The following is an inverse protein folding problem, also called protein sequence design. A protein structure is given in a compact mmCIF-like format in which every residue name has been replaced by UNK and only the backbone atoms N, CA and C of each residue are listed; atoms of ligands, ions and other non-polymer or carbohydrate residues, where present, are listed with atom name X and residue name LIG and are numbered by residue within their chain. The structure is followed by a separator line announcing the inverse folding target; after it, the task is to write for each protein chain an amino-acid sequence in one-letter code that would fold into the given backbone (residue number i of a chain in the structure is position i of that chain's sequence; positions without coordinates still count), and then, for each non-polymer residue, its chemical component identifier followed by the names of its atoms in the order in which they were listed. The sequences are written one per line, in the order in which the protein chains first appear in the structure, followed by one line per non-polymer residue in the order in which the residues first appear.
data_IF_069065244830
#
_entry.id   IF_069065244830
#
_cell.length_a   1.000
_cell.length_b   1.000
_cell.length_c   1.000
_cell.angle_alpha   90.00
_cell.angle_beta   90.00
_cell.angle_gamma   90.00
#
_symmetry.space_group_name_H-M   'P 1'
#
loop_
_entity.id
_entity.type
_entity.pdbx_description
1 polymer ?
#
# COMPACT_ATOMS: atom_id res chain seq x y z
N UNK A 1 -9.00 28.02 15.75
CA UNK A 1 -8.38 27.59 14.92
C UNK A 1 -9.31 27.27 13.16
N UNK A 2 -8.41 27.64 12.24
CA UNK A 2 -9.59 27.41 11.25
C UNK A 2 -8.64 26.45 10.48
N UNK A 3 -9.56 26.08 9.46
CA UNK A 3 -9.12 25.33 8.23
C UNK A 3 -9.00 25.11 6.57
N UNK A 4 -8.08 25.36 5.88
CA UNK A 4 -8.50 25.85 4.87
C UNK A 4 -9.15 24.54 3.66
N UNK A 5 -10.13 24.60 3.45
CA UNK A 5 -11.03 23.40 2.82
C UNK A 5 -10.46 23.21 0.75
N UNK A 6 -9.99 22.26 -0.01
CA UNK A 6 -9.86 22.55 -0.86
C UNK A 6 -10.72 20.60 -1.26
N UNK A 7 -11.15 20.71 -2.07
CA UNK A 7 -12.05 19.29 -2.70
C UNK A 7 -12.76 18.79 -1.15
N UNK A 8 -13.05 19.46 -0.27
CA UNK A 8 -14.06 19.17 1.03
C UNK A 8 -12.86 18.60 1.87
N UNK A 9 -11.88 18.43 1.87
CA UNK A 9 -10.82 18.15 2.64
C UNK A 9 -10.02 19.28 3.72
N UNK A 10 -9.66 19.62 4.87
CA UNK A 10 -8.64 20.34 5.27
C UNK A 10 -7.07 20.05 4.92
N UNK A 11 -7.06 21.00 4.20
CA UNK A 11 -5.34 20.83 4.08
C UNK A 11 -4.17 22.10 4.20
N UNK A 12 -4.68 22.97 4.94
CA UNK A 12 -3.91 23.82 5.59
C UNK A 12 -4.48 24.22 6.79
N UNK A 13 -4.26 24.61 8.11
CA UNK A 13 -4.55 25.30 9.64
C UNK A 13 -3.92 26.12 9.62
N UNK A 14 -4.29 27.28 10.66
CA UNK A 14 -4.02 28.57 10.96
C UNK A 14 -4.94 28.72 12.50
N UNK A 15 -4.18 29.28 13.34
CA UNK A 15 -4.54 30.10 14.19
C UNK A 15 -5.18 31.29 14.04
N UNK A 16 -4.88 32.42 13.10
CA UNK A 16 -5.23 33.84 12.97
C UNK A 16 -6.68 33.93 12.15
N UNK A 17 -7.59 34.99 12.61
CA UNK A 17 -8.51 34.75 11.36
C UNK A 17 -8.47 35.32 10.31
N UNK A 18 -8.83 34.50 8.72
CA UNK A 18 -8.32 34.34 8.18
C UNK A 18 -8.85 35.53 7.11
N UNK A 19 -10.03 35.97 7.36
CA UNK A 19 -11.13 37.17 7.17
C UNK A 19 -10.29 37.99 6.64
N UNK A 20 -10.34 38.59 5.17
CA UNK A 20 -9.80 39.83 4.58
C UNK A 20 -8.31 39.40 4.21
N UNK A 21 -8.03 38.35 4.86
CA UNK A 21 -5.94 38.23 5.08
C UNK A 21 -5.70 37.05 3.81
N UNK A 22 -6.80 36.57 3.27
CA UNK A 22 -5.91 35.48 2.20
C UNK A 22 -7.05 35.63 1.11
N UNK A 23 -6.68 34.95 0.13
CA UNK A 23 -7.03 35.53 -1.11
C UNK A 23 -8.98 34.38 -1.00
N UNK A 24 -9.93 35.34 -1.76
CA UNK A 24 -11.23 35.12 -1.29
C UNK A 24 -12.26 33.64 -1.87
N UNK A 25 -10.95 33.25 -3.22
CA UNK A 25 -11.40 31.94 -3.41
C UNK A 25 -11.04 30.64 -2.41
N UNK A 26 -10.25 30.96 -1.35
CA UNK A 26 -9.57 30.34 -0.57
C UNK A 26 -10.96 29.78 0.69
N UNK A 27 -11.46 28.70 0.74
CA UNK A 27 -12.46 28.65 1.67
C UNK A 27 -11.85 28.14 3.09
N UNK A 28 -11.92 29.02 4.08
CA UNK A 28 -11.98 28.54 5.13
C UNK A 28 -12.83 28.16 6.49
N UNK A 29 -12.66 27.13 6.81
CA UNK A 29 -13.61 26.91 7.74
C UNK A 29 -13.10 26.50 9.43
N UNK A 30 -13.86 27.91 10.05
CA UNK A 30 -13.35 27.35 12.25
C UNK A 30 -13.31 25.94 12.38
N UNK A 31 -12.36 25.17 13.04
CA UNK A 31 -12.52 23.97 13.32
C UNK A 31 -11.78 23.87 14.64
N UNK A 32 -11.59 22.85 15.68
CA UNK A 32 -11.18 22.23 16.88
C UNK A 32 -9.65 22.50 16.54
N UNK A 33 -8.85 22.58 17.64
CA UNK A 33 -7.23 22.80 17.54
C UNK A 33 -6.90 21.01 17.27
N UNK A 34 -7.93 20.55 17.40
CA UNK A 34 -7.15 19.17 17.08
C UNK A 34 -7.17 18.57 15.81
N UNK A 35 -7.99 19.58 14.94
CA UNK A 35 -8.37 19.05 12.93
C UNK A 35 -6.37 19.30 13.00
N UNK A 36 -6.78 18.19 11.83
CA UNK A 36 -4.86 17.80 11.22
C UNK A 36 -5.35 17.97 9.70
N UNK A 37 -4.51 18.60 8.53
CA UNK A 37 -4.42 18.55 7.50
C UNK A 37 -4.93 16.57 6.88
N UNK A 38 -5.81 16.44 6.30
CA UNK A 38 -6.88 15.45 5.73
C UNK A 38 -7.70 14.85 6.26
N UNK A 39 -8.62 16.12 7.04
CA UNK A 39 -9.64 15.49 7.94
C UNK A 39 -10.45 15.91 6.31
N UNK A 40 -11.56 15.49 6.20
CA UNK A 40 -12.86 15.45 5.74
C UNK A 40 -13.91 16.00 6.09
N UNK A 41 -14.83 17.08 5.45
CA UNK A 41 -16.18 17.80 6.10
C UNK A 41 -17.09 16.72 5.94
N UNK A 42 -17.77 16.24 6.43
CA UNK A 42 -19.01 15.28 6.72
C UNK A 42 -20.26 16.18 7.51
N UNK A 43 -21.16 16.50 7.13
CA UNK A 43 -22.58 17.12 7.70
C UNK A 43 -21.76 18.47 8.23
N UNK A 44 -21.09 19.20 7.14
CA UNK A 44 -20.64 20.58 7.57
C UNK A 44 -19.54 20.47 8.96
N UNK A 45 -18.63 19.32 9.84
CA UNK A 45 -18.35 19.54 10.46
C UNK A 45 -16.46 18.67 9.76
N UNK A 46 -15.73 19.08 10.56
CA UNK A 46 -14.16 18.66 9.95
C UNK A 46 -14.08 17.24 11.08
N UNK A 47 -13.86 15.97 10.12
CA UNK A 47 -13.82 14.55 11.11
C UNK A 47 -12.58 14.24 10.30
N UNK A 48 -11.96 13.51 11.64
CA UNK A 48 -11.00 12.69 10.98
C UNK A 48 -11.30 11.42 10.05
N UNK A 49 -10.47 11.36 8.58
CA UNK A 49 -10.15 10.40 7.38
C UNK A 49 -10.60 9.08 8.29
N UNK A 50 -11.96 8.35 7.95
CA UNK A 50 -11.60 7.47 8.58
C UNK A 50 -10.30 6.31 8.64
N UNK A 51 -10.82 5.85 9.88
CA UNK A 51 -9.52 4.29 9.82
C UNK A 51 -9.58 3.14 9.70
N UNK A 52 -10.90 3.09 9.50
CA UNK A 52 -10.84 1.84 8.41
C UNK A 52 -10.36 1.77 7.14
N UNK A 53 -9.90 3.55 5.93
CA UNK A 53 -9.87 2.99 4.82
C UNK A 53 -7.98 3.00 5.00
N UNK A 54 -7.27 3.38 5.57
CA UNK A 54 -6.24 2.70 5.61
C UNK A 54 -5.91 0.77 6.46
N UNK A 55 -6.85 0.69 7.19
CA UNK A 55 -6.83 -1.32 7.48
C UNK A 55 -7.13 -1.68 6.63
N UNK A 56 -8.47 -1.00 5.41
CA UNK A 56 -8.96 -2.01 4.50
C UNK A 56 -7.83 -1.61 3.54
N UNK A 57 -7.25 -0.52 3.01
CA UNK A 57 -5.73 -0.90 1.87
C UNK A 57 -5.19 -1.88 2.51
N UNK A 58 -4.33 -1.81 3.42
CA UNK A 58 -3.58 -2.57 4.39
C UNK A 58 -3.91 -3.92 4.22
N UNK A 59 -5.74 -4.51 4.42
CA UNK A 59 -5.94 -5.54 4.09
C UNK A 59 -6.21 -6.33 2.97
N UNK A 60 -6.47 -5.52 1.83
CA UNK A 60 -6.61 -5.74 0.81
C UNK A 60 -4.96 -6.50 -0.02
N UNK A 61 -4.01 -5.51 0.14
CA UNK A 61 -2.33 -5.31 0.39
C UNK A 61 -2.02 -6.51 0.72
N UNK A 62 -2.33 -7.16 1.97
CA UNK A 62 -2.08 -8.54 2.78
C UNK A 62 -2.58 -9.58 1.64
N UNK A 63 -3.69 -9.70 1.22
CA UNK A 63 -4.63 -10.58 0.63
C UNK A 63 -4.01 -10.82 -0.88
N UNK A 64 -3.43 -9.60 -1.56
CA UNK A 64 -3.08 -9.86 -2.94
C UNK A 64 -1.96 -10.35 -2.51
N UNK A 65 -0.68 -9.83 -1.51
CA UNK A 65 0.49 -10.93 -1.34
C UNK A 65 0.57 -12.13 -1.17
N UNK A 66 -1.09 -12.90 -0.62
CA UNK A 66 -1.06 -14.21 -0.15
C UNK A 66 -1.30 -14.86 -1.59
N UNK A 67 -2.24 -14.10 -2.08
CA UNK A 67 -2.47 -14.61 -3.73
C UNK A 67 -1.08 -14.87 -5.01
N UNK A 68 -0.12 -13.41 -4.89
CA UNK A 68 0.87 -14.30 -4.82
C UNK A 68 1.64 -15.48 -4.61
N UNK A 69 1.84 -15.28 -3.12
CA UNK A 69 2.32 -16.26 -2.41
C UNK A 69 2.10 -17.86 -2.73
N UNK A 70 0.79 -17.93 -3.15
CA UNK A 70 -0.22 -19.05 -2.98
C UNK A 70 0.37 -19.36 -4.63
N UNK A 71 -0.05 -18.47 -5.55
CA UNK A 71 0.45 -18.69 -7.22
C UNK A 71 1.94 -19.02 -7.34
N UNK A 72 2.31 -18.36 -6.71
CA UNK A 72 4.01 -19.17 -6.90
C UNK A 72 4.74 -20.29 -6.01
N UNK A 73 4.35 -21.02 -5.04
CA UNK A 73 4.17 -22.11 -4.40
C UNK A 73 4.58 -23.40 -4.96
N UNK A 74 3.72 -24.08 -6.40
CA UNK A 74 3.60 -24.85 -7.15
C UNK A 74 5.44 -24.93 -7.48
N UNK A 75 6.11 -23.66 -8.09
CA UNK A 75 7.19 -24.21 -8.41
C UNK A 75 8.32 -24.09 -7.81
N UNK A 76 8.15 -23.92 -6.17
CA UNK A 76 8.94 -24.18 -5.57
C UNK A 76 8.78 -25.73 -4.85
N UNK A 77 7.30 -26.23 -4.92
CA UNK A 77 7.80 -27.59 -4.47
C UNK A 77 8.21 -28.46 -5.82
N UNK A 78 7.82 -28.04 -7.01
CA UNK A 78 8.67 -28.75 -8.08
C UNK A 78 9.78 -29.07 -7.97
N UNK A 79 10.29 -28.01 -7.66
CA UNK A 79 11.87 -27.37 -7.84
C UNK A 79 12.59 -28.14 -6.51
N UNK A 80 11.68 -28.34 -5.29
CA UNK A 80 12.28 -29.50 -4.58
C UNK A 80 12.06 -30.89 -4.58
N UNK A 81 10.91 -31.36 -5.15
CA UNK A 81 10.73 -32.40 -5.81
C UNK A 81 11.57 -33.26 -6.71
N UNK A 82 11.98 -32.52 -7.65
CA UNK A 82 13.24 -32.47 -8.57
C UNK A 82 14.48 -32.56 -8.16
N UNK A 83 14.69 -32.24 -6.76
CA UNK A 83 15.99 -32.46 -5.76
C UNK A 83 15.72 -33.79 -5.35
N UNK A 84 15.14 -33.64 -4.59
CA UNK A 84 14.81 -34.87 -3.57
C UNK A 84 14.94 -36.28 -4.49
N UNK A 85 14.22 -36.11 -6.02
CA UNK A 85 14.42 -36.98 -7.01
C UNK A 85 15.94 -37.40 -7.22
N UNK A 86 16.58 -36.55 -7.25
CA UNK A 86 17.76 -36.46 -7.89
C UNK A 86 17.54 -36.34 -8.89
N UNK A 87 16.59 -35.45 -9.92
CA UNK A 87 16.50 -35.16 -11.07
C UNK A 87 17.18 -33.73 -11.35
N UNK A 88 17.68 -33.48 -13.32
CA UNK A 88 18.12 -32.50 -13.22
C UNK A 88 16.89 -31.21 -13.14
N UNK A 89 16.91 -30.53 -12.35
CA UNK A 89 15.15 -29.33 -12.22
C UNK A 89 15.74 -28.77 -13.34
N UNK A 90 13.82 -28.31 -13.46
CA UNK A 90 13.44 -27.73 -14.79
C UNK A 90 13.77 -26.34 -14.58
N UNK A 91 13.90 -25.81 -13.23
CA UNK A 91 14.52 -23.77 -13.39
C UNK A 91 16.01 -24.23 -13.03
N UNK A 92 16.72 -23.60 -13.73
CA UNK A 92 18.24 -22.83 -13.39
C UNK A 92 18.37 -22.35 -12.17
N UNK A 93 19.38 -22.99 -11.27
CA UNK A 93 19.62 -22.52 -10.02
C UNK A 93 19.66 -20.87 -9.71
N UNK A 94 19.52 -19.96 -10.82
CA UNK A 94 20.00 -18.45 -10.88
C UNK A 94 18.19 -18.08 -10.90
N UNK A 95 17.44 -18.80 -11.50
CA UNK A 95 15.86 -18.29 -11.35
C UNK A 95 15.26 -18.85 -10.25
N UNK A 96 15.42 -19.91 -9.71
CA UNK A 96 15.34 -20.79 -8.34
C UNK A 96 15.42 -19.48 -7.42
N UNK A 97 16.73 -19.23 -7.51
CA UNK A 97 17.42 -18.11 -6.01
C UNK A 97 16.39 -16.92 -6.49
N UNK A 98 16.09 -16.07 -7.75
CA UNK A 98 15.25 -14.95 -7.76
C UNK A 98 14.14 -15.32 -7.37
N UNK A 99 13.37 -16.80 -7.44
CA UNK A 99 11.98 -16.60 -7.26
C UNK A 99 12.13 -17.08 -5.31
N UNK A 100 12.96 -17.05 -4.93
CA UNK A 100 13.23 -17.15 -3.29
C UNK A 100 13.21 -15.69 -3.18
N UNK A 101 14.31 -14.99 -3.69
CA UNK A 101 14.16 -13.81 -3.43
C UNK A 101 12.77 -12.91 -3.47
N UNK A 102 12.10 -12.57 -4.68
CA UNK A 102 11.15 -12.23 -5.26
C UNK A 102 9.98 -12.26 -3.85
N UNK A 103 9.58 -14.38 -3.37
CA UNK A 103 8.68 -14.56 -2.24
C UNK A 103 9.21 -14.14 -1.03
N UNK A 104 10.52 -13.61 -0.56
CA UNK A 104 11.03 -12.92 0.36
C UNK A 104 10.49 -11.37 0.57
N UNK A 105 10.99 -10.92 -0.62
CA UNK A 105 10.63 -9.57 -0.60
C UNK A 105 8.99 -9.55 -0.74
N UNK A 106 7.61 -10.34 -0.58
CA UNK A 106 6.99 -10.54 -0.56
C UNK A 106 6.08 -10.48 0.88
N UNK A 107 7.26 -11.23 1.66
CA UNK A 107 6.64 -11.57 2.82
C UNK A 107 7.42 -10.30 3.87
N UNK A 108 8.65 -9.32 3.39
CA UNK A 108 9.17 -8.32 3.89
C UNK A 108 8.44 -7.06 3.99
N UNK A 109 7.48 -7.29 2.82
CA UNK A 109 7.09 -6.05 2.58
C UNK A 109 6.05 -5.64 3.47
N UNK A 110 4.86 -6.08 3.93
CA UNK A 110 4.27 -5.68 4.72
C UNK A 110 5.11 -5.28 6.30
N UNK A 111 6.41 -5.61 6.52
CA UNK A 111 6.95 -4.82 7.66
C UNK A 111 7.58 -3.58 7.28
N UNK A 112 7.59 -2.97 6.04
CA UNK A 112 8.31 -1.95 5.68
C UNK A 112 7.47 -0.35 5.97
N UNK A 113 8.31 0.59 5.78
CA UNK A 113 7.29 2.26 5.85
C UNK A 113 6.50 2.04 4.93
N UNK A 114 6.92 1.61 3.27
CA UNK A 114 6.21 1.82 2.14
C UNK A 114 5.14 0.64 2.24
N UNK A 115 4.48 0.27 3.23
CA UNK A 115 3.31 -0.89 3.26
C UNK A 115 2.02 0.37 3.72
N UNK A 116 0.81 0.47 3.33
CA UNK A 116 0.09 -0.56 2.29
C UNK A 116 0.29 0.11 0.85
N UNK A 117 1.20 1.19 0.34
CA UNK A 117 1.09 1.60 -1.22
C UNK A 117 1.72 0.62 -2.24
N UNK A 118 0.71 0.69 -3.15
CA UNK A 118 1.23 -0.34 -4.36
C UNK A 118 1.96 -0.10 -5.39
N UNK A 119 2.54 1.03 -5.19
CA UNK A 119 3.68 1.21 -6.03
C UNK A 119 5.41 0.83 -5.44
N UNK A 120 5.24 0.15 -3.86
CA UNK A 120 6.04 -0.48 -3.87
C UNK A 120 5.85 -2.04 -3.37
N UNK A 121 5.00 -2.18 -3.97
CA UNK A 121 4.87 -3.96 -4.35
C UNK A 121 6.26 -4.72 -5.02
N UNK A 122 6.16 -5.52 -4.76
CA UNK A 122 7.44 -5.77 -5.07
C UNK A 122 7.26 -6.69 -6.36
N UNK A 123 7.99 -6.80 -7.51
CA UNK A 123 7.46 -6.86 -8.76
C UNK A 123 8.35 -8.78 -9.02
N UNK A 124 6.93 -9.11 -9.61
CA UNK A 124 7.45 -10.91 -9.93
C UNK A 124 8.46 -10.60 -11.03
N UNK A 125 8.93 -11.32 -11.23
CA UNK A 125 10.44 -11.39 -12.37
C UNK A 125 8.99 -12.13 -13.51
N UNK A 126 9.59 -11.74 -14.79
CA UNK A 126 8.62 -12.10 -16.35
C UNK A 126 8.42 -13.53 -16.50
N UNK A 127 9.86 -14.11 -16.40
CA UNK A 127 9.56 -15.67 -16.41
C UNK A 127 8.84 -16.53 -15.75
N UNK A 128 8.45 -16.12 -14.64
CA UNK A 128 7.24 -16.98 -13.81
C UNK A 128 5.98 -16.66 -14.60
N UNK A 129 5.50 -15.97 -14.96
CA UNK A 129 4.49 -15.95 -16.05
C UNK A 129 4.42 -17.13 -17.29
N UNK A 130 5.85 -16.87 -17.52
CA UNK A 130 5.93 -18.76 -18.59
C UNK A 130 6.08 -19.94 -18.35
N UNK A 131 6.04 -19.98 -17.01
CA UNK A 131 5.94 -21.20 -16.44
C UNK A 131 4.77 -21.50 -16.34
N UNK A 132 4.43 -22.97 -16.74
CA UNK A 132 2.86 -23.44 -16.57
C UNK A 132 3.11 -24.73 -15.99
N UNK A 133 1.54 -25.32 -15.09
CA UNK A 133 1.71 -25.91 -14.06
C UNK A 133 1.16 -27.39 -15.02
#
# INVERSE_FOLDING_TARGET
MWARIENGTAVELTDIDPTDRFHPELVWQACPVETQPGWTVVEGALTPPPEDTSDQQAGAERQWRDLELAGTEWLVLRHRDEQDLELTPTLAPELFTELLSYRQALREWPQTTTFPDAEFRPVAPPWIAEQTQ
#
